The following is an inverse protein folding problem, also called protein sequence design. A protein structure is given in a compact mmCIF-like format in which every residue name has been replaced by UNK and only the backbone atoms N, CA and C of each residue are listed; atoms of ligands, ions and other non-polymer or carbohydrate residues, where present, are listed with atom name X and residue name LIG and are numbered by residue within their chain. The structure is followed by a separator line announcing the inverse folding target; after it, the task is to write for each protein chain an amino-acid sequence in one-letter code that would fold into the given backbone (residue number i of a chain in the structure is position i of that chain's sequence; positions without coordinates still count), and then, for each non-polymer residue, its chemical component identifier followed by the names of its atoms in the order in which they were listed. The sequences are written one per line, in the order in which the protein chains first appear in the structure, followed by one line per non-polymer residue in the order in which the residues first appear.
data_IF_091777324315
#
_entry.id   IF_091777324315
#
_cell.length_a   1.000
_cell.length_b   1.000
_cell.length_c   1.000
_cell.angle_alpha   90.00
_cell.angle_beta   90.00
_cell.angle_gamma   90.00
#
_symmetry.space_group_name_H-M   'P 1'
#
loop_
_entity.id
_entity.type
_entity.pdbx_description
1 polymer ?
#
# COMPACT_ATOMS: atom_id res chain seq x y z
N UNK A 1 -3.96 10.27 28.06
CA UNK A 1 -2.56 9.38 27.80
C UNK A 1 -2.53 10.16 26.13
N UNK A 2 -1.32 10.66 26.01
CA UNK A 2 -0.60 10.45 25.00
C UNK A 2 -0.54 9.90 23.83
N UNK A 3 -1.31 9.43 23.35
CA UNK A 3 -0.83 7.95 22.51
C UNK A 3 0.11 8.71 21.26
N UNK A 4 1.28 8.41 21.07
CA UNK A 4 2.30 8.66 20.06
C UNK A 4 1.88 8.20 18.81
N UNK A 5 1.98 8.86 17.70
CA UNK A 5 1.32 8.14 16.25
C UNK A 5 2.50 7.07 16.13
N UNK A 6 1.71 5.88 15.37
CA UNK A 6 2.00 4.66 14.93
C UNK A 6 3.21 4.80 13.72
N UNK A 7 3.01 5.98 13.09
CA UNK A 7 3.72 5.85 11.75
C UNK A 7 3.77 7.80 11.16
N UNK A 8 4.51 8.28 10.17
CA UNK A 8 3.86 9.76 10.02
C UNK A 8 5.01 10.27 10.02
N UNK A 9 5.40 11.52 9.61
CA UNK A 9 6.77 12.19 9.30
C UNK A 9 6.64 13.15 11.26
N UNK A 10 5.90 13.25 12.12
CA UNK A 10 5.77 13.19 13.67
C UNK A 10 6.47 11.84 14.08
N UNK A 11 6.31 10.41 13.59
CA UNK A 11 6.79 9.58 14.49
C UNK A 11 8.19 8.64 13.93
N UNK A 12 8.39 9.24 12.18
CA UNK A 12 9.41 8.67 11.34
C UNK A 12 10.14 9.40 10.88
N UNK A 13 10.56 11.32 11.49
CA UNK A 13 10.96 12.13 10.64
C UNK A 13 12.20 12.05 9.61
N UNK A 14 13.12 11.34 9.94
CA UNK A 14 14.14 11.23 9.01
C UNK A 14 13.70 10.31 7.57
N UNK A 15 13.02 9.62 7.90
CA UNK A 15 12.18 8.98 6.62
C UNK A 15 11.72 9.80 5.76
N UNK A 16 11.22 10.57 6.41
CA UNK A 16 9.91 11.89 4.96
C UNK A 16 10.87 12.73 5.29
N UNK A 17 12.33 13.68 5.99
CA UNK A 17 12.84 14.09 5.47
C UNK A 17 13.94 13.78 4.11
N UNK A 18 14.01 12.63 3.88
CA UNK A 18 14.67 11.78 2.78
C UNK A 18 13.53 11.03 1.23
N UNK A 19 12.46 11.18 1.99
CA UNK A 19 11.46 10.68 0.97
C UNK A 19 11.55 12.39 0.14
N UNK A 20 10.97 13.58 0.84
CA UNK A 20 11.15 14.91 0.35
C UNK A 20 12.21 15.27 -0.46
N UNK A 21 13.51 14.71 -0.38
CA UNK A 21 14.79 14.66 -1.31
C UNK A 21 14.50 13.53 -2.61
N UNK A 22 13.87 12.76 -2.54
CA UNK A 22 13.49 11.94 -3.52
C UNK A 22 12.46 12.66 -4.35
N UNK A 23 11.64 13.01 -3.96
CA UNK A 23 10.15 13.99 -5.17
C UNK A 23 10.95 14.90 -5.08
N UNK A 24 12.10 15.72 -4.46
CA UNK A 24 12.63 16.83 -5.66
C UNK A 24 13.63 16.25 -6.57
N UNK A 25 13.92 15.32 -6.55
CA UNK A 25 14.54 14.59 -7.94
C UNK A 25 13.48 14.47 -8.92
N UNK A 26 12.60 13.80 -8.15
CA UNK A 26 11.71 13.13 -9.05
C UNK A 26 10.27 13.75 -9.46
N UNK A 27 9.84 15.10 -9.26
CA UNK A 27 8.70 15.94 -9.28
C UNK A 27 7.45 15.43 -9.81
N UNK A 28 7.51 14.37 -10.79
CA UNK A 28 6.26 14.16 -11.66
C UNK A 28 5.84 12.02 -10.83
N UNK A 29 7.29 11.86 -10.03
CA UNK A 29 6.70 10.75 -9.00
C UNK A 29 5.76 10.75 -7.96
N UNK A 30 6.05 12.54 -7.21
CA UNK A 30 5.69 13.49 -6.26
C UNK A 30 4.11 13.15 -6.04
N UNK A 31 3.47 13.56 -7.49
CA UNK A 31 1.79 13.51 -7.58
C UNK A 31 1.42 11.96 -8.01
N UNK A 32 2.12 11.32 -7.99
CA UNK A 32 1.81 9.43 -8.23
C UNK A 32 1.58 8.36 -6.91
N UNK A 33 2.39 8.96 -6.26
CA UNK A 33 2.41 8.09 -4.87
C UNK A 33 1.98 8.57 -3.55
N UNK A 34 1.97 7.69 -2.96
CA UNK A 34 1.83 8.03 -1.08
C UNK A 34 2.04 6.90 -0.56
N UNK A 35 2.08 7.69 0.91
CA UNK A 35 3.07 6.55 1.69
C UNK A 35 1.53 6.28 2.12
N UNK A 36 1.52 4.90 2.82
CA UNK A 36 0.38 4.31 3.97
C UNK A 36 0.84 3.70 4.86
N UNK A 37 0.59 4.13 5.94
CA UNK A 37 0.75 3.60 7.34
C UNK A 37 -0.05 1.66 7.13
N UNK A 38 0.79 0.58 6.98
CA UNK A 38 0.26 -0.90 6.94
C UNK A 38 -0.26 -1.48 8.38
N UNK A 39 -0.22 -0.34 9.31
CA UNK A 39 -0.56 -1.16 10.69
C UNK A 39 -1.74 -1.87 10.45
N UNK A 40 -2.68 -0.80 9.84
CA UNK A 40 -3.93 -1.03 9.72
C UNK A 40 -4.30 -2.74 9.58
N UNK A 41 -4.04 -3.03 8.23
CA UNK A 41 -4.08 -4.27 7.00
C UNK A 41 -3.03 -5.11 8.13
N UNK A 42 -1.83 -5.05 8.28
CA UNK A 42 -1.10 -6.21 9.02
C UNK A 42 -1.53 -6.83 10.13
N UNK A 43 -1.96 -5.54 11.62
CA UNK A 43 -2.14 -5.38 12.55
C UNK A 43 -3.59 -5.89 13.09
N UNK A 44 -4.39 -5.24 12.45
CA UNK A 44 -5.83 -5.05 13.26
C UNK A 44 -6.18 -5.90 11.90
N UNK A 45 -6.62 -6.07 10.90
CA UNK A 45 -7.09 -7.51 9.70
C UNK A 45 -6.31 -8.42 9.50
N UNK A 46 -5.20 -8.48 9.91
CA UNK A 46 -4.03 -10.18 10.15
C UNK A 46 -4.01 -10.62 9.07
N UNK A 47 -4.03 -9.35 7.70
CA UNK A 47 -3.59 -9.55 6.97
C UNK A 47 -1.66 -10.39 6.57
N UNK A 48 -1.80 -11.36 6.28
CA UNK A 48 -0.31 -12.00 5.20
C UNK A 48 0.00 -11.19 3.77
N UNK A 49 0.69 -11.04 3.53
CA UNK A 49 1.07 -10.32 2.18
C UNK A 49 1.59 -11.30 1.93
N UNK A 50 2.67 -12.15 2.57
CA UNK A 50 3.25 -13.23 1.78
C UNK A 50 1.98 -14.54 0.92
N UNK A 51 1.03 -14.49 1.87
CA UNK A 51 -0.23 -15.64 1.52
C UNK A 51 -1.20 -15.05 0.72
N UNK A 52 -1.53 -13.63 0.73
CA UNK A 52 -2.75 -12.71 0.49
C UNK A 52 -2.33 -11.60 -0.34
N UNK A 53 -3.41 -11.04 -1.10
CA UNK A 53 -3.22 -9.83 -1.88
C UNK A 53 -4.68 -9.26 -1.78
N UNK A 54 -4.71 -8.16 -1.70
CA UNK A 54 -5.79 -6.55 -1.75
C UNK A 54 -6.34 -7.03 -3.12
N UNK A 55 -7.08 -7.21 -3.44
CA UNK A 55 -8.21 -6.50 -4.60
C UNK A 55 -9.49 -5.84 -4.73
N UNK A 56 -9.41 -4.54 -5.11
CA UNK A 56 -9.66 -3.28 -4.82
C UNK A 56 -10.97 -2.99 -6.29
N UNK A 57 -11.83 -2.50 -5.80
CA UNK A 57 -12.90 -2.47 -6.64
C UNK A 57 -13.89 -1.16 -6.31
N UNK A 58 -14.42 -0.16 -7.08
CA UNK A 58 -15.13 1.03 -7.61
C UNK A 58 -16.55 0.09 -6.97
N UNK A 59 -16.83 0.34 -5.61
CA UNK A 59 -18.37 0.47 -5.45
C UNK A 59 -19.45 1.38 -5.08
N UNK A 60 -20.42 2.05 -5.50
CA UNK A 60 -20.88 2.78 -4.60
C UNK A 60 -20.24 4.45 -4.38
N UNK A 61 -19.17 4.57 -5.11
CA UNK A 61 -18.26 5.64 -4.97
C UNK A 61 -16.82 5.21 -3.90
N UNK A 62 -17.37 4.26 -3.60
CA UNK A 62 -16.09 3.99 -2.55
C UNK A 62 -15.11 2.87 -3.04
N UNK A 63 -13.67 2.86 -2.84
CA UNK A 63 -12.52 1.64 -3.12
C UNK A 63 -12.97 0.91 -1.86
N UNK A 64 -13.19 -0.03 -2.06
CA UNK A 64 -13.39 -1.61 -1.65
C UNK A 64 -11.98 -2.07 -1.78
N UNK A 65 -11.35 -2.90 -0.60
CA UNK A 65 -10.52 -3.90 -1.24
C UNK A 65 -10.74 -5.17 -0.35
N UNK A 66 -11.01 -6.02 -1.00
CA UNK A 66 -11.03 -7.25 -0.31
C UNK A 66 -9.25 -8.41 -0.45
N UNK A 67 -9.22 -8.67 0.78
CA UNK A 67 -7.87 -9.48 0.61
C UNK A 67 -8.41 -11.09 0.57
N UNK A 68 -7.56 -11.41 -0.88
CA UNK A 68 -7.78 -12.78 -1.56
C UNK A 68 -6.59 -13.44 -1.21
N UNK A 69 -6.34 -14.97 -1.26
CA UNK A 69 -4.98 -16.14 -1.08
C UNK A 69 -4.69 -15.74 -2.61
N UNK A 70 -3.07 -15.08 -2.15
CA UNK A 70 -2.43 -15.48 -3.96
C UNK A 70 -2.53 -15.64 -5.25
N UNK A 71 -3.13 -17.32 -4.85
CA UNK A 71 -3.43 -18.57 -6.19
C UNK A 71 -4.33 -17.86 -6.29
N UNK A 72 -5.53 -16.93 -5.88
CA UNK A 72 -6.68 -16.39 -6.67
C UNK A 72 -6.58 -15.99 -8.07
N UNK A 73 -7.26 -16.87 -8.76
CA UNK A 73 -7.19 -16.97 -10.35
C UNK A 73 -8.38 -15.30 -10.68
N UNK A 74 -8.30 -14.02 -10.41
CA UNK A 74 -8.96 -12.91 -10.52
C UNK A 74 -9.97 -13.04 -12.12
N UNK A 75 -10.75 -13.92 -12.45
CA UNK A 75 -11.21 -13.55 -13.77
C UNK A 75 -11.09 -12.47 -14.36
N UNK A 76 -11.03 -12.68 -16.04
CA UNK A 76 -11.54 -11.77 -16.47
C UNK A 76 -10.70 -10.35 -16.72
N UNK A 77 -10.83 -8.87 -15.87
CA UNK A 77 -10.60 -7.99 -15.54
C UNK A 77 -8.71 -7.92 -15.34
N UNK A 78 -8.01 -6.89 -16.37
CA UNK A 78 -6.86 -6.12 -16.27
C UNK A 78 -6.78 -5.76 -14.73
N UNK A 79 -6.18 -6.21 -14.11
CA UNK A 79 -5.97 -5.81 -13.15
C UNK A 79 -4.01 -5.27 -12.87
N UNK A 80 -3.91 -4.04 -12.32
CA UNK A 80 -2.76 -3.63 -12.48
C UNK A 80 -2.42 -3.71 -10.72
N UNK A 81 -0.97 -3.31 -10.88
CA UNK A 81 -1.02 -3.15 -9.44
C UNK A 81 -0.52 -2.03 -8.97
N UNK A 82 -1.35 -1.79 -8.11
CA UNK A 82 -1.21 -0.27 -7.30
C UNK A 82 -0.65 -0.03 -5.56
N UNK A 83 -0.37 -1.26 -5.20
CA UNK A 83 0.14 -0.81 -4.21
C UNK A 83 1.62 -2.06 -3.78
N UNK A 84 3.09 -1.66 -3.39
CA UNK A 84 3.94 -2.72 -3.11
C UNK A 84 4.34 -2.45 -1.41
N UNK A 85 4.88 -3.60 -1.14
CA UNK A 85 5.65 -3.52 0.10
C UNK A 85 7.05 -4.30 -0.55
N UNK A 86 7.64 -3.59 0.39
CA UNK A 86 9.54 -4.13 0.31
C UNK A 86 9.43 -5.27 1.07
N UNK A 87 10.05 -6.16 0.54
CA UNK A 87 10.59 -7.60 0.86
C UNK A 87 12.00 -8.03 0.57
N UNK A 88 12.70 -9.06 1.34
CA UNK A 88 13.95 -9.11 1.06
C UNK A 88 14.32 -9.26 -0.20
N UNK A 89 13.19 -10.65 -1.45
CA UNK A 89 13.02 -10.56 -2.54
C UNK A 89 13.17 -9.08 -3.81
N UNK A 90 12.70 -8.34 -3.27
CA UNK A 90 12.17 -6.74 -3.99
C UNK A 90 11.11 -6.11 -3.60
N UNK A 91 10.45 -5.83 -4.36
CA UNK A 91 8.89 -5.33 -3.95
C UNK A 91 7.85 -6.06 -4.49
N UNK A 92 6.82 -6.14 -3.40
CA UNK A 92 6.19 -7.78 -3.80
C UNK A 92 4.88 -6.79 -3.80
N UNK A 93 4.09 -7.05 -4.59
CA UNK A 93 2.44 -6.64 -5.24
C UNK A 93 1.63 -6.80 -3.67
N UNK A 94 1.18 -5.76 -3.56
CA UNK A 94 -0.21 -6.00 -2.42
C UNK A 94 -1.42 -5.99 -2.34
N UNK A 95 -1.72 -4.94 -3.55
CA UNK A 95 -2.76 -4.71 -3.61
C UNK A 95 -3.04 -4.63 -5.67
N UNK A 96 -3.86 -5.45 -5.93
CA UNK A 96 -4.64 -4.81 -7.23
C UNK A 96 -5.81 -3.81 -7.29
N UNK A 97 -5.58 -2.91 -8.66
CA UNK A 97 -6.66 -1.74 -8.78
C UNK A 97 -7.05 -2.24 -10.12
N UNK A 98 -8.48 -2.10 -10.49
CA UNK A 98 -9.27 -1.89 -12.19
C UNK A 98 -8.93 -0.73 -11.70
N UNK A 99 -8.47 0.09 -13.31
CA UNK A 99 -8.68 1.34 -13.76
C UNK A 99 -10.34 1.57 -14.26
#
# INVERSE_FOLDING_TARGET
MNQRNACGPERDPEFFEELEAVFARHPEAAGRYSVQCTRQTSHVLKVDFAKQVGVSRIDGGRIVTEFRDRDYSAGSIEWWCCEWVRTDGGFLCVRFCAD
#
